data_IF_841318479905
#
_entry.id   IF_841318479905
#
_cell.length_a   1.000
_cell.length_b   1.000
_cell.length_c   1.000
_cell.angle_alpha   90.00
_cell.angle_beta   90.00
_cell.angle_gamma   90.00
#
_symmetry.space_group_name_H-M   'P 1'
#
loop_
_entity.id
_entity.type
_entity.pdbx_description
1 polymer ?
#
# COMPACT_ATOMS: atom_id res chain seq x y z
N UNK A 1 18.04 20.96 -20.10
CA UNK A 1 17.63 19.66 -21.50
C UNK A 1 17.45 18.23 -20.40
N UNK A 2 16.75 17.38 -20.50
CA UNK A 2 17.46 16.01 -20.25
C UNK A 2 15.74 15.58 -19.27
N UNK A 3 14.90 15.42 -19.97
CA UNK A 3 13.43 14.37 -19.40
C UNK A 3 14.22 13.07 -19.20
N UNK A 4 14.44 12.26 -17.71
CA UNK A 4 14.76 10.86 -17.95
C UNK A 4 13.16 10.23 -18.35
N UNK A 5 12.87 10.17 -19.47
CA UNK A 5 11.62 9.24 -20.36
C UNK A 5 12.16 7.64 -19.90
N UNK A 6 11.32 7.34 -18.79
CA UNK A 6 11.64 6.24 -18.46
C UNK A 6 10.94 4.87 -18.69
N UNK A 7 11.02 4.68 -20.18
CA UNK A 7 9.88 3.18 -20.70
C UNK A 7 10.25 2.13 -20.02
N UNK A 8 8.95 2.17 -19.12
CA UNK A 8 8.67 0.90 -18.64
C UNK A 8 8.56 -0.42 -19.39
N UNK A 9 8.95 -1.22 -20.43
CA UNK A 9 9.17 -2.27 -20.65
C UNK A 9 7.91 -3.31 -19.98
N UNK A 10 6.85 -2.94 -19.91
CA UNK A 10 5.60 -3.94 -20.03
C UNK A 10 6.21 -5.33 -19.87
N UNK A 11 7.16 -5.52 -20.61
CA UNK A 11 7.10 -7.39 -21.12
C UNK A 11 8.08 -7.58 -20.60
N UNK A 12 9.16 -6.87 -19.47
CA UNK A 12 10.38 -7.28 -18.64
C UNK A 12 10.47 -7.79 -17.33
N UNK A 13 9.08 -7.41 -16.76
CA UNK A 13 9.09 -7.81 -15.41
C UNK A 13 8.87 -9.21 -15.05
N UNK A 14 9.83 -10.25 -15.25
CA UNK A 14 9.85 -11.87 -14.95
C UNK A 14 10.90 -11.71 -14.27
N UNK A 15 11.12 -10.89 -12.91
CA UNK A 15 12.20 -11.69 -11.86
C UNK A 15 11.91 -13.26 -11.43
N UNK A 16 13.25 -13.60 -11.58
CA UNK A 16 12.76 -15.82 -10.50
C UNK A 16 12.22 -15.56 -9.73
N UNK A 17 12.02 -14.41 -8.98
CA UNK A 17 11.01 -14.63 -7.54
C UNK A 17 9.93 -14.10 -7.85
N UNK A 18 9.33 -13.66 -8.69
CA UNK A 18 7.69 -13.56 -9.52
C UNK A 18 6.88 -14.26 -10.04
N UNK A 19 6.70 -15.27 -8.78
CA UNK A 19 5.20 -16.25 -8.91
C UNK A 19 4.25 -15.76 -9.90
N UNK A 20 4.03 -16.07 -11.30
CA UNK A 20 3.07 -15.36 -11.37
C UNK A 20 1.64 -15.84 -11.00
N UNK A 21 1.09 -15.19 -9.90
CA UNK A 21 -0.06 -15.56 -9.22
C UNK A 21 -1.24 -15.81 -10.53
N UNK A 22 -1.73 -17.18 -10.61
CA UNK A 22 -2.67 -17.15 -12.00
C UNK A 22 -3.64 -16.65 -11.29
N UNK A 23 -4.29 -15.27 -11.72
CA UNK A 23 -5.87 -14.82 -11.13
C UNK A 23 -6.80 -14.68 -12.81
N UNK A 24 -7.96 -15.58 -12.56
CA UNK A 24 -8.90 -16.02 -13.82
C UNK A 24 -9.90 -15.03 -13.09
N UNK A 25 -9.99 -14.26 -13.97
CA UNK A 25 -11.85 -13.05 -13.36
C UNK A 25 -11.66 -12.76 -12.34
N UNK A 26 -11.31 -12.43 -11.03
CA UNK A 26 -11.01 -12.22 -9.68
C UNK A 26 -11.39 -10.11 -9.61
N UNK A 27 -11.50 -9.74 -9.27
CA UNK A 27 -12.41 -8.44 -9.35
C UNK A 27 -10.62 -7.81 -8.59
N UNK A 28 -10.21 -7.19 -8.92
CA UNK A 28 -8.89 -6.41 -8.74
C UNK A 28 -8.85 -6.16 -7.22
N UNK A 29 -9.82 -6.25 -6.16
CA UNK A 29 -9.77 -5.69 -4.80
C UNK A 29 -9.55 -7.49 -3.87
N UNK A 30 -10.02 -8.18 -4.90
CA UNK A 30 -9.47 -9.66 -4.65
C UNK A 30 -8.41 -10.22 -4.59
N UNK A 31 -7.75 -9.64 -5.95
CA UNK A 31 -6.62 -10.05 -6.30
C UNK A 31 -5.64 -9.34 -5.11
N UNK A 32 -5.69 -7.75 -4.82
CA UNK A 32 -4.70 -7.60 -3.53
C UNK A 32 -5.05 -8.04 -2.22
N UNK A 33 -6.12 -8.34 -1.66
CA UNK A 33 -6.70 -9.00 -0.63
C UNK A 33 -5.57 -10.33 -0.54
N UNK A 34 -5.71 -11.23 -1.81
CA UNK A 34 -4.80 -12.51 -1.40
C UNK A 34 -3.61 -11.99 -1.81
N UNK A 35 -3.16 -11.33 -2.12
CA UNK A 35 -1.65 -11.16 -2.07
C UNK A 35 -0.95 -10.71 -0.91
N UNK A 36 -2.13 -9.65 0.21
CA UNK A 36 -1.66 -9.50 1.06
C UNK A 36 -1.48 -10.68 2.44
N UNK A 37 -2.68 -11.20 2.00
CA UNK A 37 -2.89 -12.36 2.77
C UNK A 37 -1.61 -13.46 2.71
N UNK A 38 -1.05 -13.67 1.37
CA UNK A 38 0.07 -15.01 1.27
C UNK A 38 1.21 -13.80 2.14
N UNK A 39 1.08 -12.53 1.82
CA UNK A 39 2.66 -11.64 2.27
C UNK A 39 2.78 -11.59 3.44
N UNK A 40 1.55 -11.33 4.45
CA UNK A 40 1.56 -10.93 5.73
C UNK A 40 2.63 -12.02 6.40
N UNK A 41 2.66 -12.90 6.17
CA UNK A 41 3.41 -14.08 7.19
C UNK A 41 5.06 -13.74 6.63
N UNK A 42 5.22 -13.31 6.15
CA UNK A 42 6.52 -12.63 5.06
C UNK A 42 7.65 -11.64 6.36
N UNK A 43 6.46 -10.65 6.57
CA UNK A 43 6.48 -9.20 6.98
C UNK A 43 7.01 -10.04 8.76
N UNK A 44 8.19 -9.94 9.31
CA UNK A 44 8.59 -10.15 10.04
C UNK A 44 8.72 -8.75 11.09
N UNK A 45 7.74 -8.57 11.72
CA UNK A 45 6.89 -7.41 12.79
C UNK A 45 6.98 -8.22 14.12
N UNK A 46 7.54 -7.09 14.99
CA UNK A 46 7.55 -7.77 16.26
C UNK A 46 5.94 -7.41 17.02
N UNK A 47 5.52 -6.06 16.20
CA UNK A 47 4.19 -5.30 16.56
C UNK A 47 2.76 -6.87 16.10
N UNK A 48 2.03 -7.44 17.15
CA UNK A 48 0.91 -8.28 16.74
C UNK A 48 -0.20 -7.89 16.26
N UNK A 49 -0.16 -6.56 16.60
CA UNK A 49 -1.29 -5.90 15.79
C UNK A 49 -1.33 -5.65 14.28
N UNK A 50 -0.05 -5.72 13.63
CA UNK A 50 0.65 -5.21 12.52
C UNK A 50 0.52 -7.10 11.86
N UNK A 51 0.44 -8.44 12.68
CA UNK A 51 0.55 -9.36 12.56
C UNK A 51 -1.12 -10.10 12.01
N UNK A 52 -0.85 -11.12 10.79
CA UNK A 52 -2.02 -12.22 10.52
C UNK A 52 -3.27 -11.44 10.17
N UNK A 53 -4.68 -11.19 10.52
CA UNK A 53 -6.06 -11.14 10.00
C UNK A 53 -5.89 -9.16 10.19
N UNK A 54 -5.65 -8.78 11.47
CA UNK A 54 -5.59 -7.69 11.52
C UNK A 54 -4.25 -7.24 10.96
N UNK A 55 -3.01 -7.36 10.92
CA UNK A 55 -2.01 -6.94 9.78
C UNK A 55 -2.34 -6.57 8.47
N UNK A 56 -3.27 -7.32 7.98
CA UNK A 56 -4.04 -7.47 6.63
C UNK A 56 -5.00 -6.72 6.31
N UNK A 57 -5.81 -6.55 7.32
CA UNK A 57 -6.63 -5.20 7.76
C UNK A 57 -6.30 -4.36 7.25
N UNK A 58 -5.09 -3.45 7.98
CA UNK A 58 -3.86 -2.32 8.37
C UNK A 58 -3.50 -1.73 6.89
N UNK A 59 -3.34 -2.98 6.27
CA UNK A 59 -2.77 -2.92 4.82
C UNK A 59 -3.59 -2.62 4.12
N UNK A 60 -4.94 -3.55 3.74
CA UNK A 60 -6.12 -2.71 3.08
C UNK A 60 -6.45 -1.46 3.35
N UNK A 61 -6.54 -0.96 4.31
CA UNK A 61 -6.80 0.54 5.20
C UNK A 61 -5.94 1.44 4.72
N UNK A 62 -4.80 1.25 4.65
CA UNK A 62 -3.48 1.84 4.08
C UNK A 62 -3.49 1.87 2.39
N UNK A 63 -3.47 1.03 1.85
CA UNK A 63 -4.12 0.83 0.54
C UNK A 63 -4.63 1.95 -0.20
N UNK A 64 -6.49 2.15 0.54
CA UNK A 64 -7.08 2.53 0.38
C UNK A 64 -7.02 4.16 0.15
N UNK A 65 -6.22 4.80 1.91
CA UNK A 65 -5.38 5.48 1.57
C UNK A 65 -4.61 5.99 0.54
N UNK A 66 -3.93 5.56 0.17
CA UNK A 66 -2.98 5.56 -1.29
C UNK A 66 -3.99 5.79 -2.78
N UNK A 67 -5.29 5.20 -2.65
CA UNK A 67 -5.73 5.40 -3.87
C UNK A 67 -6.55 6.74 -3.83
N UNK A 68 -6.36 7.24 -2.79
CA UNK A 68 -7.01 8.55 -2.83
C UNK A 68 -5.91 9.61 -3.03
N UNK A 69 -5.86 9.88 -4.41
CA UNK A 69 -5.20 10.94 -5.35
C UNK A 69 -5.14 12.54 -4.40
N UNK A 70 -4.14 13.22 -5.36
CA UNK A 70 -3.95 14.84 -4.81
C UNK A 70 -5.85 15.23 -5.20
N UNK A 71 -6.56 16.01 -4.39
CA UNK A 71 -7.58 16.69 -5.00
C UNK A 71 -7.45 17.73 -5.70
N UNK A 72 -8.39 18.70 -6.33
CA UNK A 72 -7.92 19.65 -7.58
C UNK A 72 -7.26 20.83 -7.06
N UNK A 73 -8.39 20.99 -6.04
CA UNK A 73 -7.97 22.20 -4.78
C UNK A 73 -6.89 22.31 -3.72
N UNK A 74 -6.20 21.12 -3.26
CA UNK A 74 -5.43 20.48 -2.51
C UNK A 74 -4.19 21.17 -3.17
N UNK A 75 -3.23 21.49 -2.22
CA UNK A 75 -2.12 22.19 -2.40
C UNK A 75 -0.83 20.87 -2.00
N UNK A 76 0.41 20.96 -2.59
CA UNK A 76 1.40 19.15 -1.73
C UNK A 76 1.14 18.72 -0.96
N UNK A 77 1.65 19.83 0.13
CA UNK A 77 1.81 20.08 1.59
C UNK A 77 0.54 19.62 1.80
N UNK A 78 -0.84 19.84 1.40
CA UNK A 78 -1.87 19.54 2.16
C UNK A 78 -2.42 18.06 2.30
N UNK A 79 -1.95 17.78 0.83
CA UNK A 79 -2.17 16.08 0.03
C UNK A 79 -0.97 15.80 1.52
N UNK A 80 0.35 15.27 1.25
CA UNK A 80 0.81 14.87 2.09
C UNK A 80 0.50 14.91 3.20
N UNK A 81 0.20 15.76 3.86
CA UNK A 81 -0.04 16.06 5.30
C UNK A 81 -1.51 15.50 5.62
N UNK A 82 -2.78 15.47 5.33
CA UNK A 82 -3.94 14.45 4.95
C UNK A 82 -3.37 12.80 4.81
N UNK A 83 -2.57 12.72 3.96
CA UNK A 83 -2.00 11.36 3.81
C UNK A 83 -1.01 10.43 4.79
N UNK A 84 -0.46 11.27 5.67
CA UNK A 84 0.48 11.18 6.41
C UNK A 84 -0.64 11.37 7.93
N UNK A 85 -1.54 12.24 8.22
CA UNK A 85 -2.56 11.84 9.35
C UNK A 85 -3.47 10.74 8.88
N UNK A 86 -4.35 10.59 8.08
CA UNK A 86 -4.96 9.25 8.07
C UNK A 86 -4.31 8.03 8.15
N UNK A 87 -3.08 7.86 7.22
CA UNK A 87 -2.18 6.47 7.91
C UNK A 87 -1.30 6.70 9.49
N UNK A 88 -1.50 7.67 10.22
CA UNK A 88 -1.41 7.63 12.00
C UNK A 88 -2.31 7.10 12.34
N UNK A 89 -3.60 7.55 11.90
CA UNK A 89 -4.40 7.02 12.33
C UNK A 89 -4.97 5.67 12.35
N UNK A 90 -5.17 4.93 10.89
CA UNK A 90 -4.93 3.38 10.70
C UNK A 90 -3.97 2.91 11.78
N UNK A 91 -3.27 3.25 12.08
CA UNK A 91 -2.03 2.59 12.87
C UNK A 91 -1.83 2.60 14.04
N UNK A 92 -3.28 3.35 14.54
CA UNK A 92 -3.03 3.89 15.91
C UNK A 92 -2.16 4.73 16.65
N UNK A 93 -1.00 5.23 15.59
CA UNK A 93 -0.05 5.96 16.34
C UNK A 93 -0.15 7.89 16.52
N UNK A 94 -1.39 8.24 15.71
CA UNK A 94 -1.85 9.85 16.20
C UNK A 94 -1.44 10.08 18.24
N UNK A 95 -2.28 9.70 18.79
CA UNK A 95 -1.92 10.00 19.97
C UNK A 95 -0.38 9.64 20.65
N UNK A 96 0.42 9.05 19.81
CA UNK A 96 2.08 9.10 20.37
C UNK A 96 2.81 10.06 19.85
N UNK A 97 2.42 10.72 18.89
CA UNK A 97 3.18 11.76 17.58
C UNK A 97 2.97 13.30 18.51
N UNK A 98 1.61 13.27 18.90
CA UNK A 98 1.11 14.74 19.81
C UNK A 98 1.30 15.02 20.89
N UNK A 99 1.73 13.82 21.54
CA UNK A 99 1.94 13.69 23.05
C UNK A 99 3.69 14.03 23.28
#
# INVERSE_FOLDING_TARGET
RGAIDIHLNKHGLKSKEYTAIATAGEESTAIESRIFKENIGEVKVSVEALQNESGLRISNELLEILRVGKQENETKESYERRLREHALEVLGAKKVIDG
#
